data_IF_215733475662
#
_entry.id   IF_215733475662
#
_cell.length_a   1.000
_cell.length_b   1.000
_cell.length_c   1.000
_cell.angle_alpha   90.00
_cell.angle_beta   90.00
_cell.angle_gamma   90.00
#
_symmetry.space_group_name_H-M   'P 1'
#
loop_
_entity.id
_entity.type
_entity.pdbx_description
1 polymer ?
#
# COMPACT_ATOMS: atom_id res chain seq x y z
N UNK A 1 -12.11 25.26 13.96
CA UNK A 1 -13.32 23.94 13.27
C UNK A 1 -12.38 23.92 12.01
N UNK A 2 -12.71 22.48 11.78
CA UNK A 2 -12.45 21.87 10.67
C UNK A 2 -12.59 22.30 9.62
N UNK A 3 -12.26 22.36 8.44
CA UNK A 3 -12.73 23.04 7.21
C UNK A 3 -13.38 21.76 6.23
N UNK A 4 -14.04 21.87 5.60
CA UNK A 4 -14.92 20.72 4.90
C UNK A 4 -14.17 20.20 3.97
N UNK A 5 -13.93 19.40 3.35
CA UNK A 5 -13.09 18.05 2.33
C UNK A 5 -13.87 19.15 1.37
N UNK A 6 -13.03 18.91 -0.06
CA UNK A 6 -14.08 19.43 -0.88
C UNK A 6 -14.10 17.97 -1.71
N UNK A 7 -15.36 18.21 -2.90
CA UNK A 7 -15.54 16.73 -3.69
C UNK A 7 -14.29 16.42 -4.01
N UNK A 8 -14.60 15.00 -4.54
CA UNK A 8 -13.84 13.80 -5.15
C UNK A 8 -12.97 14.53 -6.36
N UNK A 9 -12.07 14.44 -7.36
CA UNK A 9 -11.95 15.13 -8.08
C UNK A 9 -11.38 16.28 -8.64
N UNK A 10 -11.81 17.69 -7.61
CA UNK A 10 -11.51 18.59 -7.50
C UNK A 10 -10.21 19.04 -7.44
N UNK A 11 -9.53 19.90 -8.29
CA UNK A 11 -8.20 20.46 -7.80
C UNK A 11 -7.89 20.73 -6.52
N UNK A 12 -6.90 20.37 -6.19
CA UNK A 12 -6.41 20.90 -4.85
C UNK A 12 -5.74 22.22 -5.05
N UNK A 13 -4.54 21.81 -5.71
CA UNK A 13 -3.48 23.00 -6.50
C UNK A 13 -2.30 21.77 -7.34
N UNK A 14 -1.20 22.68 -7.29
CA UNK A 14 -0.60 22.10 -8.88
C UNK A 14 1.27 22.10 -8.11
N UNK A 15 1.56 20.83 -7.93
CA UNK A 15 2.75 20.38 -7.73
C UNK A 15 4.10 21.36 -9.09
N UNK A 16 5.28 20.77 -8.56
CA UNK A 16 6.05 21.58 -9.66
C UNK A 16 5.99 20.34 -10.69
N UNK A 17 6.16 20.94 -12.00
CA UNK A 17 6.29 20.63 -13.58
C UNK A 17 4.74 20.62 -13.75
N UNK A 18 3.86 21.16 -12.99
CA UNK A 18 2.12 21.57 -13.33
C UNK A 18 1.40 20.24 -13.33
N UNK A 19 1.32 19.53 -12.05
CA UNK A 19 1.26 17.97 -11.87
C UNK A 19 0.17 18.44 -10.57
N UNK A 20 -1.06 18.27 -10.97
CA UNK A 20 -2.67 18.70 -10.51
C UNK A 20 -2.31 17.29 -9.44
N UNK A 21 -2.75 18.19 -8.23
CA UNK A 21 -3.82 17.50 -7.02
C UNK A 21 -4.87 16.88 -7.17
N UNK A 22 -5.68 16.19 -6.88
CA UNK A 22 -6.66 15.84 -6.44
C UNK A 22 -7.38 15.38 -5.28
N UNK A 23 -8.65 15.99 -4.93
CA UNK A 23 -9.42 15.63 -3.83
C UNK A 23 -9.91 13.98 -4.02
N UNK A 24 -9.32 13.18 -2.66
CA UNK A 24 -9.32 11.81 -2.70
C UNK A 24 -10.87 11.49 -1.70
N UNK A 25 -11.73 12.21 -1.59
CA UNK A 25 -12.72 12.27 -0.76
C UNK A 25 -13.95 11.51 -1.86
N UNK A 26 -13.81 9.84 -1.17
CA UNK A 26 -14.41 8.94 -1.70
C UNK A 26 -15.89 9.05 -1.47
N UNK A 27 -16.47 9.74 -0.86
CA UNK A 27 -17.60 9.91 -0.28
C UNK A 27 -18.58 10.67 -0.58
N UNK A 28 -17.89 11.92 -1.14
CA UNK A 28 -18.75 12.71 -2.37
C UNK A 28 -18.54 12.37 -3.81
N UNK A 29 -17.88 11.03 -3.91
CA UNK A 29 -17.98 10.48 -5.04
C UNK A 29 -19.35 10.38 -6.21
N UNK A 30 -19.56 11.09 -7.21
CA UNK A 30 -20.73 10.74 -8.34
C UNK A 30 -20.51 9.41 -8.68
N UNK A 31 -21.78 8.38 -8.37
CA UNK A 31 -22.40 7.33 -9.32
C UNK A 31 -21.69 7.08 -10.36
N UNK A 32 -22.77 8.21 -10.71
CA UNK A 32 -22.89 8.64 -12.42
C UNK A 32 -21.49 8.68 -13.28
N UNK A 33 -20.33 8.62 -12.49
CA UNK A 33 -19.06 9.82 -13.22
C UNK A 33 -18.09 8.75 -12.55
N UNK A 34 -18.42 7.84 -11.94
CA UNK A 34 -17.66 6.64 -11.85
C UNK A 34 -18.21 5.09 -11.55
N UNK A 35 -18.97 4.94 -12.92
CA UNK A 35 -20.32 3.68 -12.66
C UNK A 35 -19.62 2.23 -12.35
N UNK A 36 -18.09 1.97 -12.88
CA UNK A 36 -17.39 0.32 -12.17
C UNK A 36 -16.01 1.37 -11.79
N UNK A 37 -15.30 -0.55 -11.37
CA UNK A 37 -14.13 -0.17 -11.16
C UNK A 37 -12.98 0.14 -12.47
N UNK A 38 -13.55 -0.14 -13.65
CA UNK A 38 -12.66 0.87 -14.38
C UNK A 38 -12.65 2.47 -14.73
N UNK A 39 -13.49 2.68 -14.15
CA UNK A 39 -13.64 4.26 -13.99
C UNK A 39 -12.52 5.13 -12.86
N UNK A 40 -12.38 4.15 -12.10
CA UNK A 40 -11.65 4.77 -11.00
C UNK A 40 -10.44 4.53 -11.52
N UNK A 41 -9.64 4.17 -12.65
CA UNK A 41 -8.38 3.77 -13.10
C UNK A 41 -7.79 5.20 -13.55
N UNK A 42 -6.76 5.75 -13.30
CA UNK A 42 -6.23 7.20 -13.70
C UNK A 42 -4.80 6.40 -14.77
N UNK A 43 -5.03 6.92 -16.16
CA UNK A 43 -3.57 6.75 -17.08
C UNK A 43 -3.59 8.01 -17.91
N UNK A 44 -1.83 8.16 -18.25
CA UNK A 44 -2.10 9.22 -18.66
C UNK A 44 -1.45 8.74 -20.07
N UNK A 45 -1.44 9.01 -21.23
CA UNK A 45 -0.91 8.71 -22.59
C UNK A 45 -0.59 7.13 -22.35
N UNK A 46 -1.74 6.42 -21.83
CA UNK A 46 -2.20 4.95 -22.05
C UNK A 46 -1.25 3.90 -21.04
N UNK A 47 -0.84 4.57 -20.40
CA UNK A 47 0.14 4.31 -18.86
C UNK A 47 -0.59 4.54 -17.66
N UNK A 48 -1.11 3.36 -16.92
CA UNK A 48 -1.66 3.35 -15.66
C UNK A 48 -1.05 3.95 -14.91
N UNK A 49 -1.81 5.23 -13.98
CA UNK A 49 -0.98 6.21 -13.17
C UNK A 49 -1.26 5.07 -11.52
N UNK A 50 -2.49 4.76 -11.50
CA UNK A 50 -3.00 4.37 -10.15
C UNK A 50 -4.51 4.68 -9.88
N UNK A 51 -5.32 4.22 -8.58
CA UNK A 51 -6.94 4.43 -8.37
C UNK A 51 -7.16 5.96 -8.27
N UNK A 52 -7.90 6.89 -8.96
CA UNK A 52 -8.23 8.25 -9.06
C UNK A 52 -8.17 8.06 -6.91
N UNK A 53 -8.28 9.08 -6.00
CA UNK A 53 -6.66 9.80 -6.49
C UNK A 53 -5.71 9.46 -5.01
N UNK A 54 -5.47 8.52 -4.82
CA UNK A 54 -4.79 7.96 -4.24
C UNK A 54 -3.59 8.07 -4.35
N UNK A 55 -2.51 8.64 -3.35
CA UNK A 55 -1.24 8.81 -2.92
C UNK A 55 -0.25 8.24 -3.59
N UNK A 56 -0.56 7.04 -4.11
CA UNK A 56 0.47 6.27 -5.16
C UNK A 56 -0.26 6.85 -6.59
N UNK A 57 -0.76 7.14 -6.69
CA UNK A 57 -1.66 7.55 -8.41
C UNK A 57 -0.86 9.00 -8.67
N UNK A 58 -0.57 9.69 -7.70
CA UNK A 58 0.08 10.92 -7.53
C UNK A 58 1.42 10.93 -7.94
N UNK A 59 2.17 9.62 -6.88
CA UNK A 59 3.65 10.15 -6.62
C UNK A 59 3.85 9.15 -8.30
N UNK A 60 2.98 8.18 -8.48
CA UNK A 60 3.25 8.00 -10.30
C UNK A 60 3.39 8.60 -11.06
N UNK A 61 2.27 9.30 -11.30
CA UNK A 61 1.88 10.53 -12.23
C UNK A 61 3.03 11.80 -12.38
N UNK A 62 3.30 11.90 -11.19
CA UNK A 62 4.24 12.72 -11.18
C UNK A 62 5.47 12.51 -11.74
N UNK A 63 6.10 11.50 -11.13
CA UNK A 63 7.28 10.63 -11.57
C UNK A 63 7.28 10.55 -13.31
N UNK A 64 6.50 10.36 -14.06
CA UNK A 64 5.92 9.90 -15.34
C UNK A 64 6.00 11.37 -15.90
N UNK A 65 5.01 12.08 -15.61
CA UNK A 65 5.42 13.61 -16.38
C UNK A 65 6.43 14.29 -16.28
N UNK A 66 7.02 14.55 -14.93
CA UNK A 66 8.43 15.16 -14.48
C UNK A 66 9.63 14.00 -15.12
N UNK A 67 9.86 13.10 -14.96
CA UNK A 67 11.12 11.97 -15.13
C UNK A 67 10.58 11.08 -16.10
N UNK A 68 9.72 10.79 -16.57
CA UNK A 68 9.55 9.95 -17.84
C UNK A 68 9.44 8.31 -17.52
N UNK A 69 9.61 8.34 -15.87
CA UNK A 69 9.76 6.75 -15.57
C UNK A 69 8.81 6.37 -14.47
N UNK A 70 8.23 5.45 -14.00
CA UNK A 70 7.39 4.87 -13.52
C UNK A 70 8.19 3.82 -12.57
N UNK A 71 7.31 3.70 -11.13
CA UNK A 71 7.68 2.19 -10.81
C UNK A 71 6.66 1.36 -10.67
N UNK A 72 6.86 -0.19 -10.42
CA UNK A 72 5.90 -1.11 -10.52
C UNK A 72 4.49 -0.88 -9.71
N UNK A 73 3.07 -1.67 -9.87
CA UNK A 73 2.23 -1.80 -9.09
C UNK A 73 2.59 -2.20 -8.23
N UNK A 74 1.99 -1.80 -6.69
CA UNK A 74 2.01 -1.52 -5.36
C UNK A 74 0.67 -1.81 -5.11
N UNK A 75 1.00 -3.08 -4.05
CA UNK A 75 -0.89 -3.15 -2.97
C UNK A 75 -0.19 -1.63 -2.21
N UNK A 76 0.58 -1.52 -1.30
CA UNK A 76 0.29 -1.01 -0.10
C UNK A 76 1.63 0.44 -0.52
N UNK A 77 1.56 1.69 -0.08
CA UNK A 77 2.51 2.55 -0.32
C UNK A 77 3.87 2.50 0.30
N UNK A 78 3.72 1.65 1.71
CA UNK A 78 4.95 1.13 1.83
C UNK A 78 5.83 0.28 1.10
N UNK A 79 5.45 -0.31 0.30
CA UNK A 79 5.90 -1.30 -0.30
C UNK A 79 7.30 -0.84 -1.35
N UNK A 80 6.82 0.34 -2.13
CA UNK A 80 7.85 1.84 -2.38
C UNK A 80 9.24 1.97 -2.41
N UNK A 81 8.98 1.22 -0.85
CA UNK A 81 10.52 1.72 0.14
C UNK A 81 11.88 0.48 -0.43
N UNK A 82 11.29 -0.56 -0.82
CA UNK A 82 11.35 -2.08 -1.29
C UNK A 82 11.83 -1.92 -2.61
N UNK A 83 11.44 -0.91 -3.31
CA UNK A 83 11.66 -1.27 -4.94
C UNK A 83 12.60 -1.40 -5.39
N UNK A 84 13.44 -1.74 -6.28
CA UNK A 84 14.47 -1.59 -6.64
C UNK A 84 14.80 -1.21 -8.00
N UNK A 85 13.81 -0.56 -8.70
CA UNK A 85 14.09 0.40 -10.29
C UNK A 85 12.79 0.89 -9.90
N UNK A 86 12.74 1.77 -11.39
CA UNK A 86 11.82 2.10 -11.65
C UNK A 86 11.88 2.05 -13.48
N UNK A 87 10.64 2.03 -14.06
CA UNK A 87 11.11 1.48 -15.45
C UNK A 87 10.82 2.51 -16.51
N UNK A 88 12.05 2.89 -17.30
CA UNK A 88 11.74 4.39 -18.17
C UNK A 88 11.09 3.80 -18.91
N UNK A 89 9.71 5.20 -19.57
CA UNK A 89 8.54 4.47 -20.49
C UNK A 89 9.03 4.51 -21.55
N UNK A 90 9.94 5.57 -21.88
CA UNK A 90 10.75 5.42 -23.94
C UNK A 90 11.29 4.56 -24.00
N UNK A 91 12.17 4.09 -23.34
CA UNK A 91 13.15 2.83 -23.80
C UNK A 91 12.99 1.23 -23.04
N UNK A 92 11.88 1.14 -22.25
CA UNK A 92 11.79 0.08 -21.33
C UNK A 92 12.95 -0.41 -20.16
N UNK A 93 14.07 0.89 -20.24
CA UNK A 93 15.34 0.62 -19.40
C UNK A 93 14.71 0.48 -17.88
N UNK A 94 15.08 -0.14 -17.18
CA UNK A 94 15.12 -0.52 -15.81
C UNK A 94 16.40 0.68 -14.96
N UNK A 95 15.54 1.30 -14.18
CA UNK A 95 17.09 2.74 -13.58
C UNK A 95 17.04 1.76 -12.18
N UNK A 96 18.02 1.85 -11.59
CA UNK A 96 18.11 1.46 -10.02
C UNK A 96 17.55 2.81 -9.37
N UNK A 97 16.72 2.28 -8.20
CA UNK A 97 15.97 3.11 -7.44
C UNK A 97 16.98 2.29 -5.94
N UNK A 98 16.81 3.66 -5.11
CA UNK A 98 17.26 3.47 -3.86
C UNK A 98 16.89 4.12 -2.86
N UNK A 99 16.72 3.76 -1.59
CA UNK A 99 16.19 3.58 -0.05
C UNK A 99 17.10 4.27 0.74
N UNK A 100 16.64 5.24 1.48
CA UNK A 100 17.52 5.65 2.35
C UNK A 100 16.66 5.89 3.32
N UNK A 101 17.08 5.28 4.56
CA UNK A 101 16.55 5.73 6.35
C UNK A 101 16.60 7.02 6.10
N UNK A 102 15.08 7.50 7.16
CA UNK A 102 15.23 8.65 7.83
C UNK A 102 16.13 8.43 9.24
N UNK A 103 17.32 9.91 8.77
CA UNK A 103 18.13 9.78 9.74
C UNK A 103 19.68 9.33 8.72
N UNK A 104 19.46 9.22 7.38
CA UNK A 104 20.44 8.71 6.41
C UNK A 104 21.50 9.94 6.67
N UNK A 105 22.52 9.82 5.94
CA UNK A 105 23.96 10.87 5.47
C UNK A 105 23.62 11.33 4.26
N UNK A 106 22.76 10.23 3.32
CA UNK A 106 22.13 10.83 1.78
C UNK A 106 21.09 11.85 2.06
N UNK A 107 21.12 13.19 2.55
CA UNK A 107 20.29 13.87 2.20
C UNK A 107 19.09 13.43 1.09
N UNK A 108 17.99 13.74 1.58
CA UNK A 108 16.72 13.91 0.44
C UNK A 108 16.94 15.15 -0.94
N UNK A 109 16.47 14.72 -1.80
CA UNK A 109 16.68 15.92 -3.20
C UNK A 109 15.28 15.89 -3.55
N UNK A 110 15.15 16.69 -4.02
CA UNK A 110 13.73 17.42 -5.09
C UNK A 110 13.45 16.67 -5.86
N UNK A 111 11.86 15.60 -5.73
CA UNK A 111 11.58 15.11 -6.70
C UNK A 111 12.13 13.62 -5.63
N UNK A 112 12.52 13.21 -4.56
CA UNK A 112 12.33 12.47 -4.26
C UNK A 112 11.15 11.70 -3.80
N UNK A 113 10.49 10.28 -3.37
CA UNK A 113 9.51 9.77 -2.92
C UNK A 113 9.87 9.76 -1.13
N UNK A 114 9.60 10.08 -0.88
CA UNK A 114 8.99 10.42 1.04
C UNK A 114 7.86 8.93 1.28
N UNK A 115 8.67 8.21 2.02
CA UNK A 115 7.50 6.80 2.69
C UNK A 115 7.28 7.13 3.91
N UNK A 116 6.14 6.45 4.33
CA UNK A 116 5.30 6.62 5.65
C UNK A 116 5.19 4.70 5.96
N UNK A 117 5.56 4.23 6.74
CA UNK A 117 4.84 3.15 7.48
C UNK A 117 3.48 2.79 7.60
N UNK A 118 2.80 1.69 7.36
CA UNK A 118 1.70 1.69 8.44
C UNK A 118 1.72 2.29 10.10
N UNK A 119 0.67 2.72 9.92
CA UNK A 119 0.27 2.86 11.21
C UNK A 119 -0.18 4.62 11.68
N UNK A 120 -1.13 4.52 12.34
CA UNK A 120 -2.05 6.25 12.54
C UNK A 120 -3.03 6.19 11.69
N UNK A 121 -2.52 7.70 10.97
CA UNK A 121 -3.42 8.14 9.99
C UNK A 121 -3.40 7.05 8.44
N UNK A 122 -2.01 6.60 8.58
CA UNK A 122 -2.15 5.67 7.72
C UNK A 122 -2.45 4.06 8.00
N UNK A 123 -2.73 3.88 8.46
CA UNK A 123 -2.87 2.17 9.34
C UNK A 123 -3.11 0.90 8.65
N UNK A 124 -3.37 0.80 7.53
CA UNK A 124 -3.23 0.01 6.14
C UNK A 124 -2.26 -0.07 5.28
N UNK A 125 -2.32 1.07 4.62
CA UNK A 125 -1.95 0.96 3.75
C UNK A 125 -0.26 2.14 3.59
N UNK A 126 0.23 2.15 4.81
CA UNK A 126 1.21 3.70 4.82
C UNK A 126 0.83 5.02 3.33
N UNK A 127 2.01 5.45 3.63
CA UNK A 127 1.65 6.82 2.62
C UNK A 127 3.13 6.83 1.74
N UNK A 128 2.55 8.10 0.79
CA UNK A 128 4.06 8.08 -0.28
C UNK A 128 3.73 9.34 -0.71
N UNK A 129 4.77 10.66 -0.69
CA UNK A 129 4.63 11.79 -1.15
C UNK A 129 5.62 12.06 -2.15
N UNK A 130 5.67 13.33 -2.62
CA UNK A 130 7.13 13.85 -3.53
C UNK A 130 7.58 14.82 -2.96
N UNK A 131 8.93 14.50 -2.56
CA UNK A 131 9.81 15.92 -2.09
C UNK A 131 9.87 17.06 -2.97
N UNK A 132 9.03 18.29 -2.95
CA UNK A 132 9.30 19.32 -3.91
C UNK A 132 10.50 20.24 -3.64
N UNK A 133 11.31 20.68 -1.78
CA UNK A 133 11.96 21.89 -1.89
C UNK A 133 12.31 21.11 -0.56
N UNK A 134 14.17 21.30 -0.36
CA UNK A 134 14.10 20.55 0.69
C UNK A 134 15.28 21.67 1.27
N UNK A 135 15.12 22.07 2.89
CA UNK A 135 16.04 22.93 3.37
C UNK A 135 17.02 22.06 4.57
N UNK A 136 17.62 23.54 5.34
CA UNK A 136 17.79 22.74 6.71
C UNK A 136 17.10 22.03 7.89
N UNK A 137 16.19 23.48 7.52
CA UNK A 137 14.87 23.24 9.21
C UNK A 137 13.83 22.31 8.34
N UNK A 138 13.72 22.06 7.51
CA UNK A 138 11.97 21.45 6.77
C UNK A 138 12.28 20.72 5.61
N UNK A 139 11.34 19.90 4.83
CA UNK A 139 10.88 19.44 3.50
C UNK A 139 9.66 20.44 3.30
N UNK A 140 9.32 20.31 2.05
CA UNK A 140 8.07 20.59 1.85
C UNK A 140 7.68 19.41 0.60
N UNK A 141 6.65 19.13 0.89
CA UNK A 141 6.09 17.62 0.16
C UNK A 141 4.67 17.77 -0.30
N UNK A 142 4.45 17.18 -2.15
CA UNK A 142 2.98 17.35 -2.56
C UNK A 142 2.40 16.21 -2.48
N UNK A 143 1.31 15.39 -1.79
CA UNK A 143 0.79 14.24 -1.79
C UNK A 143 -1.03 14.61 -2.41
N UNK A 144 -1.60 13.60 -2.10
CA UNK A 144 -3.19 13.77 -2.71
C UNK A 144 -3.14 12.74 -1.30
N UNK A 145 -4.63 12.55 -1.11
CA UNK A 145 -4.94 11.39 -0.26
C UNK A 145 -4.74 11.36 1.30
N UNK A 146 -4.76 12.84 1.61
CA UNK A 146 -4.60 13.23 3.16
C UNK A 146 -5.87 14.26 3.38
N UNK A 147 -4.85 15.60 3.00
CA UNK A 147 -5.94 16.56 3.28
C UNK A 147 -6.33 16.80 2.02
N UNK A 148 -7.87 17.34 1.65
CA UNK A 148 -8.64 17.35 1.10
C UNK A 148 -9.28 19.13 0.54
N UNK A 149 -8.11 20.07 1.10
CA UNK A 149 -8.68 21.33 0.75
C UNK A 149 -7.47 21.90 -0.31
N UNK A 150 -8.06 23.45 -0.73
CA UNK A 150 -7.20 24.17 -1.64
C UNK A 150 -5.58 23.96 -0.93
N UNK A 151 -4.67 23.68 -1.84
CA UNK A 151 -3.18 24.74 -1.32
C UNK A 151 -3.58 26.10 -1.19
N UNK A 152 -2.44 26.79 -0.58
CA UNK A 152 -2.50 27.96 -0.84
C UNK A 152 -2.37 28.99 -2.29
N UNK A 153 -2.37 29.87 -2.01
CA UNK A 153 -2.60 30.89 -3.43
C UNK A 153 -0.83 30.70 -3.74
N UNK A 154 -0.18 30.34 -5.04
CA UNK A 154 1.02 30.45 -5.12
C UNK A 154 1.90 29.12 -4.56
N UNK A 155 1.41 28.39 -3.94
CA UNK A 155 1.95 27.10 -3.48
C UNK A 155 2.03 26.25 -4.62
N UNK A 156 3.23 25.22 -4.45
CA UNK A 156 3.68 23.87 -4.93
C UNK A 156 3.59 22.88 -4.49
N UNK A 157 2.78 22.97 -3.25
CA UNK A 157 3.57 21.70 -2.46
C UNK A 157 1.87 20.99 -1.38
N UNK A 158 1.68 20.24 -0.81
CA UNK A 158 0.62 19.85 -0.17
C UNK A 158 0.78 20.35 1.87
N UNK A 159 1.95 19.89 2.15
CA UNK A 159 2.66 20.58 3.94
C UNK A 159 4.31 20.48 3.90
N UNK A 160 4.49 21.61 5.16
CA UNK A 160 5.95 21.11 5.28
C UNK A 160 5.51 20.48 6.80
N UNK A 161 6.80 19.42 6.27
CA UNK A 161 7.47 19.12 7.71
C UNK A 161 9.12 19.37 7.78
N UNK A 162 8.74 19.65 9.65
CA UNK A 162 9.92 20.20 10.05
C UNK A 162 11.04 18.70 10.55
N UNK A 163 12.47 19.38 9.85
CA UNK A 163 13.93 18.73 9.58
C UNK A 163 14.30 19.19 10.56
N UNK A 164 15.92 18.27 10.62
CA UNK A 164 16.67 18.58 11.41
C UNK A 164 18.16 18.25 10.66
N UNK A 165 19.03 18.52 10.77
CA UNK A 165 20.25 18.26 10.46
C UNK A 165 20.98 17.61 11.78
N UNK A 166 21.54 16.94 12.08
CA UNK A 166 22.17 16.30 13.33
C UNK A 166 23.35 17.07 13.69
N UNK A 167 24.17 16.76 14.65
CA UNK A 167 25.66 17.19 14.59
C UNK A 167 26.64 16.57 14.02
N UNK A 168 26.27 15.04 13.39
CA UNK A 168 27.27 14.16 12.45
C UNK A 168 26.62 14.50 11.38
N UNK A 169 25.82 14.82 10.71
CA UNK A 169 25.61 15.38 9.17
C UNK A 169 24.24 14.90 9.11
N UNK A 170 23.65 13.35 9.60
CA UNK A 170 22.44 12.87 9.54
C UNK A 170 21.24 13.89 9.29
N UNK A 171 20.13 13.44 8.06
CA UNK A 171 18.99 14.63 7.78
C UNK A 171 17.69 13.53 8.15
N UNK A 172 16.88 14.41 9.28
CA UNK A 172 15.95 13.78 10.28
C UNK A 172 15.06 14.53 10.01
N UNK A 173 13.73 13.56 9.29
CA UNK A 173 12.41 14.66 9.30
C UNK A 173 11.23 14.23 9.93
N UNK A 174 10.99 15.20 10.66
CA UNK A 174 9.95 14.88 11.72
C UNK A 174 8.36 14.46 11.26
N UNK A 175 7.76 13.20 11.86
CA UNK A 175 6.86 12.75 11.55
C UNK A 175 5.64 13.33 12.11
N UNK A 176 4.30 14.18 11.21
CA UNK A 176 3.37 14.74 11.86
C UNK A 176 2.16 13.75 12.59
N UNK A 177 2.14 12.87 12.99
CA UNK A 177 1.38 11.76 13.01
C UNK A 177 1.39 10.78 14.67
N UNK A 178 0.91 11.27 15.18
CA UNK A 178 1.08 10.29 16.64
C UNK A 178 1.07 8.80 15.78
N UNK A 179 1.72 7.66 16.10
CA UNK A 179 2.03 6.25 15.63
C UNK A 179 2.17 6.32 14.15
N UNK A 180 2.46 7.07 13.02
CA UNK A 180 3.03 6.57 11.72
C UNK A 180 4.47 7.02 12.01
N UNK A 181 5.06 6.46 11.21
CA UNK A 181 7.02 6.86 11.21
C UNK A 181 7.08 6.68 9.95
N UNK A 182 7.84 7.96 9.25
CA UNK A 182 8.57 7.74 8.11
C UNK A 182 9.69 6.63 8.14
N UNK A 183 9.58 6.03 6.83
CA UNK A 183 10.72 5.00 6.59
C UNK A 183 11.81 5.68 6.35
N UNK A 184 11.62 6.49 5.25
CA UNK A 184 13.22 7.55 4.90
C UNK A 184 12.49 7.67 3.16
N UNK A 185 13.31 8.00 2.45
CA UNK A 185 12.86 9.15 1.05
C UNK A 185 13.68 7.64 0.06
N UNK A 186 13.17 7.74 -0.94
CA UNK A 186 13.68 6.86 -2.31
C UNK A 186 13.77 7.89 -3.47
N UNK A 187 15.17 7.20 -3.75
CA UNK A 187 16.07 8.05 -4.45
C UNK A 187 16.42 7.17 -6.06
N UNK A 188 15.59 7.80 -7.29
CA UNK A 188 16.54 7.32 -8.42
C UNK A 188 17.78 7.81 -8.59
N UNK A 189 19.03 6.92 -8.34
CA UNK A 189 20.29 7.50 -8.67
C UNK A 189 21.11 6.41 -8.97
N UNK A 190 22.32 6.51 -9.37
CA UNK A 190 23.39 5.51 -9.76
C UNK A 190 24.27 5.16 -8.49
N UNK A 191 24.20 6.27 -7.42
CA UNK A 191 24.80 6.13 -6.59
C UNK A 191 24.14 5.27 -5.52
N UNK A 192 24.32 3.97 -5.10
CA UNK A 192 24.11 3.40 -3.47
C UNK A 192 24.32 3.89 -2.20
N UNK A 193 25.41 4.59 -2.67
CA UNK A 193 26.01 4.61 -0.88
C UNK A 193 25.07 5.95 0.24
N UNK A 194 25.10 5.24 1.47
CA UNK A 194 24.10 5.20 2.28
C UNK A 194 22.72 4.71 2.06
N UNK A 195 22.46 3.52 0.77
CA UNK A 195 21.52 3.27 0.84
C UNK A 195 20.94 1.87 1.62
N UNK A 196 19.51 1.61 1.83
CA UNK A 196 19.31 0.71 2.78
C UNK A 196 20.05 -0.40 1.54
N UNK A 197 20.50 -1.76 2.60
CA UNK A 197 20.68 -2.93 2.06
C UNK A 197 19.55 -3.95 2.40
N UNK A 198 18.81 -4.41 1.31
CA UNK A 198 17.39 -5.31 1.72
C UNK A 198 18.18 -6.75 1.38
N UNK A 199 18.02 -7.10 2.46
CA UNK A 199 18.77 -8.60 2.52
C UNK A 199 17.93 -9.58 2.91
N UNK A 200 17.64 -10.95 1.56
CA UNK A 200 16.46 -11.59 1.69
C UNK A 200 16.96 -12.39 3.30
N UNK A 201 15.76 -12.59 4.29
CA UNK A 201 15.83 -13.03 5.00
C UNK A 201 16.11 -14.33 5.46
N UNK A 202 16.56 -14.90 6.42
CA UNK A 202 17.74 -16.34 6.21
C UNK A 202 16.10 -17.66 6.32
N UNK A 203 16.56 -18.47 5.39
CA UNK A 203 15.77 -19.57 5.14
C UNK A 203 15.13 -20.13 5.85
N UNK A 204 16.32 -20.31 7.36
CA UNK A 204 15.33 -20.78 8.44
C UNK A 204 14.05 -20.10 9.35
N UNK A 205 13.87 -18.58 9.34
CA UNK A 205 13.31 -18.05 9.65
C UNK A 205 11.54 -18.35 9.07
N UNK A 206 11.73 -18.66 7.83
CA UNK A 206 10.55 -19.43 7.46
C UNK A 206 9.60 -20.68 8.08
N UNK A 207 10.68 -21.08 8.67
CA UNK A 207 10.36 -22.69 9.28
C UNK A 207 9.30 -22.26 10.67
N UNK A 208 8.17 -23.07 10.30
CA UNK A 208 6.96 -23.14 11.74
C UNK A 208 7.88 -24.13 12.40
N UNK A 209 7.65 -23.59 13.59
CA UNK A 209 8.39 -24.56 14.57
C UNK A 209 7.06 -24.97 16.13
N UNK A 210 6.73 -26.17 15.90
CA UNK A 210 5.64 -26.79 16.76
C UNK A 210 6.15 -26.50 18.35
N UNK A 211 4.75 -26.50 18.69
CA UNK A 211 5.01 -25.93 20.30
C UNK A 211 3.79 -26.77 21.33
N UNK A 212 4.19 -26.68 22.46
CA UNK A 212 3.08 -27.77 23.10
C UNK A 212 3.00 -27.11 24.74
N UNK A 213 1.88 -26.48 24.58
CA UNK A 213 1.38 -26.32 26.31
C UNK A 213 0.93 -27.41 27.17
N UNK A 214 1.08 -26.77 28.45
CA UNK A 214 0.82 -28.19 29.84
C UNK A 214 -0.43 -28.30 29.62
N UNK A 215 -0.41 -29.58 29.56
CA UNK A 215 -2.42 -30.70 29.46
C UNK A 215 -2.73 -29.94 30.80
N UNK A 216 -4.01 -29.34 30.57
CA UNK A 216 -4.84 -28.82 31.70
C UNK A 216 -5.78 -30.29 32.38
N UNK A 217 -4.97 -30.51 33.68
CA UNK A 217 -5.98 -31.95 34.11
C UNK A 217 -7.73 -31.58 34.15
N UNK A 218 -8.08 -30.82 33.54
CA UNK A 218 -9.92 -30.77 33.33
C UNK A 218 -10.67 -31.19 32.33
N UNK A 219 -10.73 -32.38 31.95
CA UNK A 219 -10.82 -32.89 30.79
C UNK A 219 -12.08 -32.86 30.23
N UNK A 220 -12.90 -31.73 30.94
CA UNK A 220 -14.36 -31.80 31.00
C UNK A 220 -14.74 -30.03 30.72
N UNK A 221 -13.56 -29.35 30.90
CA UNK A 221 -14.24 -27.99 30.79
C UNK A 221 -14.31 -27.17 28.94
N UNK A 222 -15.81 -26.70 28.96
CA UNK A 222 -15.89 -26.45 27.56
C UNK A 222 -15.54 -25.08 27.51
N UNK A 223 -14.05 -25.34 26.87
CA UNK A 223 -13.40 -23.71 26.45
C UNK A 223 -13.97 -22.65 25.48
N UNK A 224 -15.18 -23.18 24.63
CA UNK A 224 -16.30 -22.43 23.85
C UNK A 224 -17.44 -22.09 24.56
N UNK A 225 -17.79 -21.13 24.54
CA UNK A 225 -19.11 -20.15 25.14
C UNK A 225 -20.01 -20.97 24.26
N UNK A 226 -20.87 -21.49 24.68
CA UNK A 226 -21.89 -22.31 24.15
C UNK A 226 -23.58 -21.27 23.70
N UNK A 227 -23.53 -20.43 24.11
CA UNK A 227 -24.39 -19.17 24.41
C UNK A 227 -23.94 -18.10 23.13
N UNK A 228 -22.73 -18.53 22.83
CA UNK A 228 -22.43 -18.12 21.16
C UNK A 228 -22.77 -18.74 19.97
N UNK A 229 -23.83 -18.36 19.37
CA UNK A 229 -24.30 -19.02 18.28
C UNK A 229 -23.58 -20.08 17.20
N UNK A 230 -22.61 -19.50 17.29
CA UNK A 230 -20.88 -19.77 15.86
C UNK A 230 -20.23 -20.81 16.93
N UNK A 231 -20.19 -20.17 18.12
CA UNK A 231 -19.22 -21.54 19.13
C UNK A 231 -20.14 -22.72 19.64
N UNK A 232 -21.85 -22.30 19.72
CA UNK A 232 -22.95 -23.93 19.85
C UNK A 232 -22.63 -24.25 18.28
N UNK A 233 -22.39 -24.02 17.33
CA UNK A 233 -22.45 -24.50 15.84
C UNK A 233 -21.26 -26.02 16.31
N UNK A 234 -20.23 -24.95 16.06
CA UNK A 234 -18.77 -25.74 16.34
C UNK A 234 -18.55 -26.95 17.12
N UNK A 235 -19.33 -26.74 18.47
CA UNK A 235 -19.55 -27.76 19.80
C UNK A 235 -20.56 -28.95 19.02
N UNK A 236 -22.03 -28.53 18.23
CA UNK A 236 -22.41 -29.67 17.91
C UNK A 236 -21.73 -30.84 16.69
N UNK A 237 -20.88 -29.94 16.12
CA UNK A 237 -20.03 -30.35 14.85
C UNK A 237 -19.14 -30.99 15.46
N UNK A 238 -17.75 -30.59 16.09
CA UNK A 238 -16.62 -31.38 16.20
C UNK A 238 -16.51 -31.39 17.76
N UNK A 239 -17.19 -31.24 18.87
CA UNK A 239 -16.96 -31.18 20.21
C UNK A 239 -15.79 -30.31 20.54
N UNK A 240 -15.82 -30.14 21.89
CA UNK A 240 -14.76 -28.91 22.45
C UNK A 240 -13.31 -29.57 21.85
N UNK A 241 -13.19 -29.83 20.58
CA UNK A 241 -12.30 -30.16 20.43
C UNK A 241 -11.20 -29.38 19.33
N UNK A 242 -9.86 -29.09 19.18
CA UNK A 242 -9.19 -28.32 18.42
C UNK A 242 -8.32 -29.19 17.29
N UNK A 243 -8.20 -30.30 17.43
CA UNK A 243 -7.39 -31.20 16.73
C UNK A 243 -8.27 -32.62 16.62
N UNK A 244 -8.24 -33.19 15.30
CA UNK A 244 -8.42 -34.56 14.80
C UNK A 244 -7.96 -35.54 15.17
N UNK A 245 -6.53 -35.16 16.16
CA UNK A 245 -5.74 -35.98 16.63
C UNK A 245 -5.77 -35.74 18.11
N UNK A 246 -5.89 -36.75 18.95
CA UNK A 246 -6.09 -36.45 20.56
C UNK A 246 -4.74 -35.77 21.29
N UNK A 247 -3.43 -36.38 20.60
CA UNK A 247 -2.22 -36.79 21.16
C UNK A 247 -1.92 -34.85 20.93
N UNK A 248 -1.92 -34.28 19.85
CA UNK A 248 -1.82 -33.30 19.47
C UNK A 248 -2.85 -31.37 20.20
N UNK A 249 -3.96 -32.15 20.62
CA UNK A 249 -4.76 -31.17 21.40
C UNK A 249 -4.14 -30.10 21.81
N UNK A 250 -3.24 -29.97 22.61
CA UNK A 250 -2.12 -29.12 23.59
C UNK A 250 -1.30 -28.70 22.24
N UNK A 251 -0.65 -29.08 21.23
CA UNK A 251 0.37 -28.52 20.31
C UNK A 251 0.19 -27.82 19.48
N UNK A 252 1.05 -26.39 18.89
CA UNK A 252 0.64 -25.70 18.48
C UNK A 252 1.82 -25.12 17.12
N UNK A 253 1.52 -24.36 16.11
CA UNK A 253 2.44 -23.67 15.79
C UNK A 253 3.03 -22.39 15.76
N UNK A 254 4.06 -22.04 16.17
CA UNK A 254 4.51 -20.87 15.77
C UNK A 254 5.35 -20.36 14.29
N UNK A 255 5.33 -19.13 13.96
CA UNK A 255 5.97 -18.44 13.17
C UNK A 255 7.10 -17.41 13.63
N UNK A 256 7.82 -16.89 12.96
CA UNK A 256 8.56 -15.82 13.18
C UNK A 256 7.85 -14.58 13.04
N UNK A 257 8.45 -13.77 13.58
CA UNK A 257 7.63 -12.12 13.02
C UNK A 257 8.24 -11.68 11.65
N UNK A 258 9.52 -12.24 11.03
CA UNK A 258 10.02 -11.99 9.68
C UNK A 258 9.08 -12.53 9.02
N UNK A 259 8.85 -14.30 9.26
CA UNK A 259 7.98 -14.79 7.78
C UNK A 259 6.65 -14.08 8.32
N UNK A 260 5.69 -14.21 9.33
CA UNK A 260 4.27 -12.91 9.31
C UNK A 260 4.53 -11.93 8.58
N UNK A 261 5.58 -11.15 8.74
CA UNK A 261 5.86 -9.72 7.94
C UNK A 261 5.89 -9.82 6.56
N UNK A 262 6.80 -11.00 6.03
CA UNK A 262 7.23 -11.25 4.45
C UNK A 262 5.78 -11.87 4.12
N UNK A 263 4.83 -12.59 4.88
CA UNK A 263 3.64 -13.53 4.61
C UNK A 263 2.19 -12.25 4.25
N UNK A 264 2.19 -11.43 5.47
CA UNK A 264 1.76 -9.78 4.67
C UNK A 264 1.95 -9.41 3.72
N UNK A 265 2.95 -9.09 3.29
CA UNK A 265 3.70 -8.57 1.99
C UNK A 265 2.94 -8.95 1.04
N UNK A 266 3.85 -10.85 1.15
CA UNK A 266 2.96 -11.56 0.05
C UNK A 266 2.05 -11.87 -0.31
N UNK A 267 1.26 -11.70 0.29
CA UNK A 267 -0.32 -11.66 0.40
C UNK A 267 -0.66 -10.16 -0.11
N UNK A 268 -0.53 -9.27 0.21
CA UNK A 268 -0.67 -7.90 -0.70
C UNK A 268 -0.44 -7.68 -1.65
N UNK A 269 0.64 -8.09 -1.99
CA UNK A 269 1.14 -8.39 -3.47
C UNK A 269 0.77 -8.96 -4.24
N UNK A 270 0.25 -10.73 -4.25
CA UNK A 270 -0.58 -11.75 -4.79
C UNK A 270 -1.68 -11.23 -5.07
N UNK A 271 -2.30 -10.69 -3.97
CA UNK A 271 -3.96 -10.15 -4.07
C UNK A 271 -3.79 -9.05 -5.36
N UNK A 272 -3.23 -7.84 -4.90
CA UNK A 272 -3.30 -7.39 -6.06
C UNK A 272 -3.01 -7.41 -7.62
N UNK A 273 -2.03 -8.64 -7.99
CA UNK A 273 -1.92 -9.11 -8.95
C UNK A 273 -2.53 -9.84 -9.66
N UNK A 274 -3.48 -10.89 -8.55
CA UNK A 274 -4.75 -11.71 -8.64
C UNK A 274 -6.14 -10.75 -9.59
N UNK A 275 -6.24 -9.31 -8.96
CA UNK A 275 -7.21 -8.27 -9.07
C UNK A 275 -7.12 -7.94 -10.65
N UNK A 276 -5.48 -7.60 -10.78
CA UNK A 276 -5.25 -7.25 -11.96
C UNK A 276 -5.96 -8.24 -13.38
N UNK A 277 -4.74 -9.19 -12.86
CA UNK A 277 -5.22 -11.12 -14.08
C UNK A 277 -6.51 -10.97 -14.21
N UNK A 278 -7.46 -11.28 -13.21
CA UNK A 278 -8.90 -11.08 -13.02
C UNK A 278 -9.68 -9.76 -14.09
N UNK A 279 -9.27 -8.65 -14.02
CA UNK A 279 -9.97 -7.65 -14.78
C UNK A 279 -9.09 -8.33 -16.23
N UNK A 280 -8.01 -8.60 -16.40
CA UNK A 280 -7.75 -8.52 -18.14
C UNK A 280 -8.60 -9.98 -18.28
N UNK A 281 -8.67 -10.96 -17.53
CA UNK A 281 -9.19 -12.23 -18.01
C UNK A 281 -10.74 -12.04 -18.51
N UNK A 282 -11.87 -10.83 -17.64
CA UNK A 282 -12.91 -10.59 -18.39
C UNK A 282 -13.00 -9.77 -19.10
N UNK A 283 -11.75 -9.23 -19.58
CA UNK A 283 -12.13 -7.67 -20.77
C UNK A 283 -11.24 -8.77 -21.79
N UNK A 284 -11.00 -10.06 -21.94
CA UNK A 284 -10.08 -10.91 -22.86
C UNK A 284 -11.16 -12.03 -22.78
N UNK A 285 -12.38 -11.94 -23.78
CA UNK A 285 -13.29 -13.47 -23.97
C UNK A 285 -12.33 -14.82 -24.26
N UNK A 286 -11.19 -14.58 -24.87
CA UNK A 286 -10.47 -15.47 -25.62
C UNK A 286 -9.82 -16.27 -24.59
N UNK A 287 -9.34 -15.60 -23.26
CA UNK A 287 -8.82 -15.94 -22.21
C UNK A 287 -9.83 -16.52 -20.62
N UNK A 288 -11.10 -15.62 -20.73
CA UNK A 288 -12.25 -16.07 -19.95
C UNK A 288 -12.61 -17.45 -20.81
N UNK A 289 -12.54 -17.86 -21.84
CA UNK A 289 -12.93 -19.54 -22.10
C UNK A 289 -12.03 -20.22 -22.00
N UNK A 290 -11.13 -20.04 -21.79
CA UNK A 290 -10.15 -20.77 -20.96
C UNK A 290 -10.51 -21.42 -19.37
N UNK A 291 -11.74 -20.74 -18.88
CA UNK A 291 -11.77 -21.05 -17.24
C UNK A 291 -12.79 -22.04 -17.58
N UNK A 292 -13.69 -22.70 -18.64
CA UNK A 292 -14.55 -23.71 -18.88
C UNK A 292 -15.53 -23.44 -18.48
N UNK A 293 -15.96 -21.74 -18.07
CA UNK A 293 -17.43 -21.17 -17.34
C UNK A 293 -18.41 -21.22 -18.72
N UNK A 294 -19.77 -21.45 -17.92
CA UNK A 294 -20.68 -21.92 -18.95
C UNK A 294 -20.59 -20.45 -20.15
N UNK A 295 -20.61 -19.91 -21.00
CA UNK A 295 -20.71 -18.25 -21.43
C UNK A 295 -22.57 -18.04 -21.24
N UNK A 296 -23.47 -18.79 -20.55
CA UNK A 296 -24.30 -18.45 -19.92
C UNK A 296 -24.38 -17.12 -18.83
N UNK A 297 -23.80 -17.45 -17.97
CA UNK A 297 -22.71 -16.64 -16.62
C UNK A 297 -21.98 -15.38 -16.95
N UNK A 298 -21.38 -15.75 -18.26
CA UNK A 298 -20.42 -14.21 -18.16
C UNK A 298 -20.94 -13.03 -18.31
N UNK A 299 -21.94 -12.56 -18.40
CA UNK A 299 -22.89 -11.52 -18.36
C UNK A 299 -22.94 -10.95 -17.33
N UNK A 300 -23.36 -12.31 -15.94
CA UNK A 300 -23.26 -11.86 -14.86
C UNK A 300 -22.18 -12.04 -13.69
N UNK A 301 -21.23 -12.43 -14.53
CA UNK A 301 -19.71 -12.20 -14.11
C UNK A 301 -19.05 -11.03 -13.92
N UNK A 302 -19.02 -10.29 -15.28
CA UNK A 302 -18.74 -9.05 -15.59
C UNK A 302 -19.74 -8.10 -14.64
N UNK A 303 -21.01 -8.54 -14.46
CA UNK A 303 -21.93 -7.21 -13.30
C UNK A 303 -21.59 -7.70 -12.45
N UNK A 304 -21.00 -8.54 -11.61
CA UNK A 304 -20.42 -8.86 -10.13
C UNK A 304 -19.26 -8.33 -10.12
N UNK A 305 -18.13 -8.30 -10.91
CA UNK A 305 -17.04 -7.43 -11.24
C UNK A 305 -16.66 -6.42 -11.19
N UNK A 306 -17.89 -5.63 -12.14
CA UNK A 306 -18.17 -3.93 -12.09
C UNK A 306 -18.76 -3.55 -10.68
N UNK A 307 -19.99 -4.27 -10.61
CA UNK A 307 -20.47 -3.99 -9.38
C UNK A 307 -20.06 -3.91 -7.55
N UNK A 308 -19.08 -4.14 -7.53
CA UNK A 308 -18.26 -4.62 -5.97
C UNK A 308 -17.59 -3.31 -6.20
N UNK A 309 -18.03 -1.94 -5.99
CA UNK A 309 -17.13 -0.59 -6.06
C UNK A 309 -16.74 -0.70 -4.47
N UNK A 310 -16.87 -1.06 -3.31
CA UNK A 310 -16.73 -0.95 -1.92
C UNK A 310 -15.24 -1.87 -1.60
N UNK A 311 -14.41 -2.11 -2.52
CA UNK A 311 -13.18 -2.51 -2.03
C UNK A 311 -11.60 -2.04 -2.86
N UNK A 312 -12.00 -0.44 -3.18
CA UNK A 312 -11.16 0.61 -3.79
C UNK A 312 -10.48 1.25 -2.05
#
# INVERSE_FOLDING_TARGET
MKKEALPFGTVLGFAPGNVAAYSSDYKSVDPNELPDRHAYRHSVNGIYTGYKWQCVEFARRWLLLNKGYVFDDIAMAYDIFRLPYVTEMKSGKRLPLYSFENGSFRHPEPGCMLIWSEGGEFDVTGHVAIVTEVFADRVRIAEQNLDHQYWGEGQHFSRELPATISEDGSFWIQCSFRNAEILGWVMQTADASEAVVFEAPAADLFNLKMRQTAEISSPHKVWLNPANPDEAAYLAMNGSRLSSVVEDQYKYLVMSETAEAELKRATNELHALFMHATDYVLQHEKVLAKFNLPTAIWPRLHQSWNNRRNQM
#
